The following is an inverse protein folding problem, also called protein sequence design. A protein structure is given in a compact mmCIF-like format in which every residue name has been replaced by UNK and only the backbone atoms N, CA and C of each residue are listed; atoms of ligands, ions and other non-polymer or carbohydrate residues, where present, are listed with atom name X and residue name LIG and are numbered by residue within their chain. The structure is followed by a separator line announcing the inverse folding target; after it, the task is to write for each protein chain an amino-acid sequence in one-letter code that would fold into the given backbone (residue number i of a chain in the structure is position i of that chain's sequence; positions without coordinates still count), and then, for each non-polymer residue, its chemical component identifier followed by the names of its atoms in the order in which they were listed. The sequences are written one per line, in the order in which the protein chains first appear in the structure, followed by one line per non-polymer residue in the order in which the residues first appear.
data_IF_409868821590
#
_entry.id   IF_409868821590
#
_cell.length_a   1.000
_cell.length_b   1.000
_cell.length_c   1.000
_cell.angle_alpha   90.00
_cell.angle_beta   90.00
_cell.angle_gamma   90.00
#
_symmetry.space_group_name_H-M   'P 1'
#
loop_
_entity.id
_entity.type
_entity.pdbx_description
1 polymer ?
#
# COMPACT_ATOMS: atom_id res chain seq x y z
N UNK A 1 19.66 -34.06 -26.11
CA UNK A 1 20.06 -33.00 -27.70
C UNK A 1 18.18 -32.37 -27.58
N UNK A 2 18.12 -30.92 -27.09
CA UNK A 2 17.14 -30.26 -26.86
C UNK A 2 17.20 -28.74 -26.21
N UNK A 3 17.91 -27.90 -26.20
CA UNK A 3 18.42 -26.62 -25.45
C UNK A 3 17.17 -25.93 -25.14
N UNK A 4 16.80 -25.91 -23.57
CA UNK A 4 15.80 -25.02 -23.44
C UNK A 4 16.52 -23.99 -23.60
N UNK A 5 16.07 -23.06 -23.89
CA UNK A 5 16.17 -21.40 -24.61
C UNK A 5 17.46 -20.75 -23.25
N UNK A 6 18.47 -20.07 -23.79
CA UNK A 6 19.51 -19.50 -22.98
C UNK A 6 18.93 -18.43 -22.68
N UNK A 7 18.31 -18.42 -21.14
CA UNK A 7 18.64 -17.21 -20.52
C UNK A 7 19.16 -17.75 -19.32
N UNK A 8 20.89 -16.73 -19.57
CA UNK A 8 21.69 -16.51 -18.48
C UNK A 8 21.39 -16.52 -17.33
N UNK A 9 21.67 -17.58 -16.12
CA UNK A 9 21.53 -17.71 -15.24
C UNK A 9 22.08 -16.47 -13.91
N UNK A 10 22.45 -15.66 -14.56
CA UNK A 10 23.25 -14.40 -14.34
C UNK A 10 22.84 -13.09 -14.46
N UNK A 11 21.99 -12.45 -14.87
CA UNK A 11 21.59 -11.16 -15.30
C UNK A 11 21.15 -10.44 -14.01
N UNK A 12 20.40 -11.02 -13.01
CA UNK A 12 20.07 -9.73 -12.18
C UNK A 12 21.02 -9.60 -10.87
N UNK A 13 22.00 -10.33 -10.64
CA UNK A 13 22.98 -10.32 -9.50
C UNK A 13 24.30 -9.36 -9.89
N UNK A 14 24.15 -9.01 -11.30
CA UNK A 14 25.25 -7.77 -11.84
C UNK A 14 25.17 -6.33 -10.49
N UNK A 15 24.03 -6.12 -10.76
CA UNK A 15 22.86 -5.08 -10.21
C UNK A 15 22.97 -4.92 -8.87
N UNK A 16 22.97 -5.73 -8.34
CA UNK A 16 22.61 -5.44 -6.44
C UNK A 16 23.99 -6.74 -6.14
N UNK A 17 24.00 -5.82 -4.66
CA UNK A 17 25.42 -6.58 -4.10
C UNK A 17 25.11 -7.79 -3.27
N UNK A 18 23.69 -8.00 -2.98
CA UNK A 18 23.09 -9.45 -2.53
C UNK A 18 21.85 -9.53 -2.98
N UNK A 19 20.87 -10.39 -1.93
CA UNK A 19 19.51 -10.97 -1.98
C UNK A 19 18.20 -9.69 -1.21
N UNK A 20 19.50 -9.78 0.10
CA UNK A 20 18.68 -8.39 0.54
C UNK A 20 18.52 -6.92 -0.36
N UNK A 21 19.76 -6.64 -0.72
CA UNK A 21 19.59 -5.59 -1.76
C UNK A 21 18.74 -5.40 -3.08
N UNK A 22 18.70 -6.60 -3.66
CA UNK A 22 17.52 -7.21 -4.48
C UNK A 22 16.14 -7.18 -3.99
N UNK A 23 15.72 -7.40 -3.03
CA UNK A 23 14.85 -7.40 -2.32
C UNK A 23 14.12 -6.17 -1.96
N UNK A 24 15.26 -5.35 -1.71
CA UNK A 24 15.13 -3.86 -1.05
C UNK A 24 14.73 -2.68 -2.56
N UNK A 25 15.06 -3.45 -3.42
CA UNK A 25 14.99 -2.45 -4.87
C UNK A 25 13.57 -2.64 -5.14
N UNK A 26 13.18 -4.31 -5.26
CA UNK A 26 11.77 -4.75 -5.35
C UNK A 26 10.80 -3.60 -4.47
N UNK A 27 11.08 -3.96 -3.02
CA UNK A 27 10.40 -2.77 -2.06
C UNK A 27 10.08 -1.80 -2.17
N UNK A 28 11.05 -0.93 -3.01
CA UNK A 28 11.31 0.15 -3.16
C UNK A 28 10.29 0.51 -4.63
N UNK A 29 10.07 0.02 -5.79
CA UNK A 29 9.37 0.27 -6.84
C UNK A 29 8.06 -0.04 -6.20
N UNK A 30 7.59 -0.94 -5.45
CA UNK A 30 6.20 -1.08 -5.05
C UNK A 30 6.09 -0.09 -3.91
N UNK A 31 6.77 0.61 -2.98
CA UNK A 31 6.67 1.99 -2.54
C UNK A 31 6.20 2.71 -3.34
N UNK A 32 7.04 2.91 -4.72
CA UNK A 32 6.57 4.35 -5.57
C UNK A 32 5.70 4.38 -6.41
N UNK A 33 4.98 2.92 -6.95
CA UNK A 33 3.89 2.94 -7.30
C UNK A 33 2.87 3.43 -6.08
N UNK A 34 2.63 2.82 -4.86
CA UNK A 34 1.87 3.41 -3.96
C UNK A 34 2.21 4.59 -3.88
N UNK A 35 3.20 5.24 -3.67
CA UNK A 35 3.11 6.70 -3.74
C UNK A 35 2.99 7.60 -5.25
N UNK A 36 2.20 6.99 -6.41
CA UNK A 36 2.28 7.02 -7.44
C UNK A 36 0.80 7.22 -7.55
N UNK A 37 -0.16 6.61 -6.89
CA UNK A 37 -1.34 5.66 -6.43
C UNK A 37 -2.17 6.83 -5.91
N UNK A 38 -1.64 6.80 -4.65
CA UNK A 38 -1.75 8.25 -3.63
C UNK A 38 -1.74 9.76 -4.39
N UNK A 39 -0.50 9.87 -4.91
CA UNK A 39 -0.29 11.36 -5.92
C UNK A 39 -1.25 12.21 -6.54
N UNK A 40 -2.00 10.57 -7.13
CA UNK A 40 -3.35 10.76 -8.18
C UNK A 40 -4.44 11.23 -7.39
N UNK A 41 -4.66 10.99 -5.95
CA UNK A 41 -5.49 11.22 -4.89
C UNK A 41 -5.77 13.06 -4.94
N UNK A 42 -5.03 13.35 -4.90
CA UNK A 42 -4.65 14.62 -4.55
C UNK A 42 -5.01 16.08 -5.67
N UNK A 43 -5.66 15.04 -7.04
CA UNK A 43 -6.55 15.92 -7.75
C UNK A 43 -8.11 15.12 -7.58
N UNK A 44 -8.39 15.18 -9.29
CA UNK A 44 -9.93 14.57 -9.22
C UNK A 44 -10.18 13.00 -8.39
N UNK A 45 -9.65 12.65 -8.17
CA UNK A 45 -9.21 11.06 -7.85
C UNK A 45 -9.66 10.53 -6.03
N UNK A 46 -9.83 11.77 -5.41
CA UNK A 46 -10.17 11.27 -3.94
C UNK A 46 -9.42 10.16 -3.17
N UNK A 47 -9.07 10.89 -2.03
CA UNK A 47 -8.78 9.63 -1.23
C UNK A 47 -9.21 8.03 -1.33
N UNK A 48 -10.41 8.18 -0.92
CA UNK A 48 -11.08 6.57 -1.22
C UNK A 48 -10.86 5.83 -2.53
N UNK A 49 -11.21 6.42 -3.68
CA UNK A 49 -10.28 5.90 -4.86
C UNK A 49 -9.00 5.12 -4.83
N UNK A 50 -8.09 6.41 -3.78
CA UNK A 50 -6.37 5.70 -4.08
C UNK A 50 -6.42 4.71 -3.46
N UNK A 51 -7.24 4.90 -2.03
CA UNK A 51 -6.91 3.67 -1.25
C UNK A 51 -7.50 2.36 -1.39
N UNK A 52 -8.80 2.39 -2.44
CA UNK A 52 -9.36 1.45 -3.06
C UNK A 52 -8.21 0.48 -4.43
N UNK A 53 -7.32 1.06 -4.67
CA UNK A 53 -6.48 0.83 -6.20
C UNK A 53 -5.24 0.29 -5.35
N UNK A 54 -4.84 0.53 -3.90
CA UNK A 54 -3.80 0.49 -2.95
C UNK A 54 -4.02 -1.24 -2.55
N UNK A 55 -4.94 -0.94 -1.93
CA UNK A 55 -6.19 -2.31 -1.63
C UNK A 55 -5.58 -3.52 -3.09
N UNK A 56 -6.18 -3.17 -4.13
CA UNK A 56 -6.46 -4.15 -5.41
C UNK A 56 -5.19 -4.57 -6.00
N UNK A 57 -4.50 -3.45 -5.72
CA UNK A 57 -2.44 -3.94 -6.12
C UNK A 57 -2.44 -4.79 -5.00
N UNK A 58 -2.80 -4.36 -3.72
CA UNK A 58 -1.90 -5.53 -2.82
C UNK A 58 -2.53 -6.97 -2.89
N UNK A 59 -3.63 -7.31 -2.96
CA UNK A 59 -4.68 -7.81 -3.54
C UNK A 59 -4.05 -9.10 -4.72
N UNK A 60 -3.78 -8.21 -5.86
CA UNK A 60 -3.09 -8.55 -7.00
C UNK A 60 -1.32 -9.37 -6.56
N UNK A 61 -1.11 -8.72 -5.46
CA UNK A 61 0.44 -8.77 -5.58
C UNK A 61 1.37 -8.93 -3.75
N UNK A 62 0.58 -9.85 -3.54
CA UNK A 62 0.39 -10.26 -2.05
C UNK A 62 1.69 -10.48 -1.77
N UNK A 63 2.64 -11.19 -2.68
CA UNK A 63 4.01 -11.36 -1.97
C UNK A 63 4.84 -9.93 -2.10
N UNK A 64 4.44 -8.91 -2.40
CA UNK A 64 4.99 -7.17 -2.94
C UNK A 64 4.55 -6.81 -1.84
N UNK A 65 3.18 -6.74 -1.32
CA UNK A 65 2.82 -5.98 -0.23
C UNK A 65 3.26 -6.59 0.98
N UNK A 66 3.88 -7.95 1.27
CA UNK A 66 4.57 -8.72 2.25
C UNK A 66 5.70 -8.72 2.55
N UNK A 67 6.76 -7.98 1.34
CA UNK A 67 7.90 -7.51 1.29
C UNK A 67 7.91 -6.29 1.81
N UNK A 68 7.37 -5.27 1.06
CA UNK A 68 7.52 -4.02 2.15
C UNK A 68 7.50 -4.04 3.52
N UNK A 69 6.24 -4.76 3.47
CA UNK A 69 5.75 -4.22 5.55
C UNK A 69 6.21 -5.77 6.24
N UNK A 70 6.98 -6.36 5.56
CA UNK A 70 7.66 -7.51 6.64
C UNK A 70 8.77 -7.47 7.37
N UNK A 71 9.28 -7.98 7.82
CA UNK A 71 10.87 -7.71 8.76
C UNK A 71 12.18 -7.70 7.97
N UNK A 72 12.76 -6.31 7.51
CA UNK A 72 14.18 -5.74 6.78
C UNK A 72 15.03 -6.43 7.64
N UNK A 73 15.97 -6.89 7.22
CA UNK A 73 17.56 -7.57 7.73
C UNK A 73 18.66 -6.56 7.54
N UNK A 74 18.49 -5.47 6.72
CA UNK A 74 19.41 -4.85 5.84
C UNK A 74 18.86 -3.24 5.61
N UNK A 75 19.36 -2.08 5.64
CA UNK A 75 18.82 -0.54 5.55
C UNK A 75 19.25 -0.55 4.34
N UNK A 76 18.51 0.23 3.90
CA UNK A 76 18.13 0.28 2.28
C UNK A 76 17.62 2.01 2.27
N UNK A 77 18.79 3.27 2.05
CA UNK A 77 18.47 4.12 2.28
C UNK A 77 17.53 4.98 0.64
N UNK A 78 17.55 3.73 -0.05
CA UNK A 78 16.32 4.27 -0.84
C UNK A 78 15.11 3.64 -0.60
N UNK A 79 14.93 2.07 -0.08
CA UNK A 79 13.89 2.02 0.58
C UNK A 79 13.28 2.79 2.03
N UNK A 80 14.04 3.47 2.72
CA UNK A 80 13.65 4.84 3.55
C UNK A 80 13.61 6.20 2.85
N UNK A 81 13.88 6.61 1.90
CA UNK A 81 13.40 7.11 0.87
C UNK A 81 11.95 7.35 0.59
N UNK A 82 11.95 5.96 -0.28
CA UNK A 82 10.33 5.51 -0.79
C UNK A 82 9.37 5.54 0.62
N UNK A 83 9.55 4.67 1.04
CA UNK A 83 8.90 4.55 2.64
C UNK A 83 8.07 6.09 2.94
N UNK A 84 9.21 6.95 3.22
CA UNK A 84 8.82 8.46 3.45
C UNK A 84 8.38 8.88 2.77
N UNK A 85 8.07 9.28 1.62
CA UNK A 85 7.71 9.86 0.26
C UNK A 85 6.48 9.10 0.24
N UNK A 86 5.83 7.67 0.50
CA UNK A 86 4.92 7.00 -0.11
C UNK A 86 3.84 7.74 1.40
N UNK A 87 4.35 7.82 2.52
CA UNK A 87 3.78 8.50 3.78
C UNK A 87 3.55 9.80 3.62
N UNK A 88 4.66 10.35 3.41
CA UNK A 88 4.20 12.09 3.25
C UNK A 88 3.18 12.36 2.22
N UNK A 89 3.04 11.29 1.41
CA UNK A 89 1.88 12.18 -0.15
C UNK A 89 0.46 10.82 0.78
N UNK A 90 0.30 10.66 1.81
CA UNK A 90 -0.76 10.02 2.62
C UNK A 90 -1.67 10.91 3.61
N UNK A 91 -0.47 11.61 4.41
CA UNK A 91 -0.80 12.57 5.08
C UNK A 91 -1.44 13.95 4.16
N UNK A 92 -0.44 14.08 2.96
CA UNK A 92 -0.93 15.22 2.33
C UNK A 92 -2.34 15.04 1.46
N UNK A 93 -2.07 14.07 1.16
CA UNK A 93 -3.94 13.65 0.87
C UNK A 93 -4.98 13.52 1.58
N UNK A 94 -4.65 13.23 3.07
CA UNK A 94 -5.63 13.44 3.84
C UNK A 94 -5.74 15.38 4.00
N UNK A 95 -4.84 16.14 4.44
CA UNK A 95 -4.76 17.45 4.32
C UNK A 95 -6.01 17.73 3.05
N UNK A 96 -5.37 17.33 2.17
CA UNK A 96 -6.54 17.67 0.66
C UNK A 96 -7.87 17.28 1.50
N UNK A 97 -8.37 16.18 1.79
CA UNK A 97 -9.64 15.61 2.03
C UNK A 97 -10.37 16.78 2.83
N UNK A 98 -9.34 17.04 4.26
CA UNK A 98 -10.01 17.58 5.26
C UNK A 98 -9.84 18.85 4.67
N UNK A 99 -9.30 19.75 3.91
CA UNK A 99 -9.79 21.09 2.98
C UNK A 99 -11.30 20.88 2.51
N UNK A 100 -11.80 20.11 2.04
CA UNK A 100 -12.84 19.33 1.56
C UNK A 100 -14.30 19.06 2.13
N UNK A 101 -13.54 19.13 3.04
CA UNK A 101 -14.60 18.98 4.80
C UNK A 101 -14.97 16.99 4.32
N UNK A 102 -14.21 16.00 3.64
CA UNK A 102 -14.70 14.79 3.05
C UNK A 102 -13.45 14.03 4.36
N UNK A 103 -13.19 14.56 5.28
CA UNK A 103 -12.90 14.02 6.67
C UNK A 103 -12.94 14.98 7.56
N UNK A 104 -13.12 14.40 9.04
CA UNK A 104 -12.84 15.96 10.19
C UNK A 104 -11.73 16.48 10.71
N UNK A 105 -12.25 17.63 11.11
CA UNK A 105 -10.70 18.77 11.10
C UNK A 105 -9.61 17.68 12.43
N UNK A 106 -8.77 18.19 12.34
CA UNK A 106 -7.32 17.24 13.46
C UNK A 106 -5.76 17.35 12.76
N UNK A 107 -5.38 16.39 13.43
CA UNK A 107 -3.92 16.37 13.05
C UNK A 107 -4.07 15.27 11.82
N UNK A 108 -3.53 15.30 10.76
CA UNK A 108 -3.50 14.69 9.51
C UNK A 108 -2.37 13.65 9.58
N UNK A 109 -1.10 13.50 10.24
CA UNK A 109 -1.48 12.22 10.85
C UNK A 109 -1.41 11.51 11.62
N UNK A 110 -2.45 12.17 12.00
CA UNK A 110 -2.95 10.57 13.45
C UNK A 110 -4.42 10.01 12.18
N UNK A 111 -4.69 10.84 11.36
CA UNK A 111 -6.24 10.74 10.67
C UNK A 111 -5.08 9.56 9.36
N UNK A 112 -4.13 9.82 8.77
CA UNK A 112 -3.50 9.30 8.18
C UNK A 112 -2.83 7.80 8.79
N UNK A 113 -2.57 7.33 9.88
CA UNK A 113 -2.38 6.10 10.81
C UNK A 113 -3.73 5.29 10.89
N UNK A 114 -4.65 5.84 11.13
CA UNK A 114 -5.51 5.26 11.45
C UNK A 114 -6.24 4.70 9.95
N UNK A 115 -6.21 5.93 8.68
CA UNK A 115 -6.20 4.97 7.62
C UNK A 115 -5.54 4.05 7.39
N UNK A 116 -4.26 4.40 7.01
CA UNK A 116 -3.56 3.09 6.84
C UNK A 116 -3.43 2.05 7.96
N UNK A 117 -3.73 2.05 9.17
CA UNK A 117 -4.12 0.64 10.24
C UNK A 117 -4.99 0.19 9.66
N UNK A 118 -5.98 0.46 8.99
CA UNK A 118 -7.46 -0.30 8.50
C UNK A 118 -7.32 -0.54 7.06
N UNK A 119 -6.44 -0.41 6.17
CA UNK A 119 -6.18 -0.38 5.27
C UNK A 119 -5.54 -1.91 5.09
N UNK A 120 -4.07 -1.52 5.80
CA UNK A 120 -3.62 -2.78 6.18
C UNK A 120 -4.08 -4.12 6.75
N UNK A 121 -4.87 -3.64 7.83
CA UNK A 121 -5.32 -4.92 8.40
C UNK A 121 -6.59 -5.54 7.89
N UNK A 122 -7.10 -4.94 6.71
CA UNK A 122 -8.53 -5.66 5.75
C UNK A 122 -7.74 -6.84 4.38
N UNK A 123 -6.39 -5.38 3.88
CA UNK A 123 -5.64 -6.79 2.97
C UNK A 123 -5.21 -7.41 3.91
N UNK A 124 -4.60 -7.91 5.01
CA UNK A 124 -4.48 -9.33 5.62
C UNK A 124 -4.89 -9.60 5.89
N UNK A 125 -6.00 -9.51 6.54
CA UNK A 125 -7.60 -10.26 6.64
C UNK A 125 -8.06 -11.25 5.16
N UNK A 126 -7.92 -9.66 4.27
CA UNK A 126 -8.13 -10.88 2.95
C UNK A 126 -7.38 -11.50 2.52
N UNK A 127 -6.24 -11.44 2.63
CA UNK A 127 -4.65 -12.38 2.15
C UNK A 127 -4.89 -13.74 3.23
N UNK A 128 -5.85 -13.67 4.20
CA UNK A 128 -5.39 -14.56 5.23
C UNK A 128 -6.90 -15.36 5.14
N UNK A 129 -7.47 -14.84 4.44
CA UNK A 129 -9.10 -15.81 3.88
C UNK A 129 -9.86 -15.19 5.46
N UNK A 130 -9.67 -14.58 6.26
CA UNK A 130 -10.55 -14.38 6.94
C UNK A 130 -12.27 -13.27 7.08
N UNK A 131 -11.30 -12.37 5.95
CA UNK A 131 -13.04 -11.55 5.44
C UNK A 131 -14.00 -12.54 4.75
N UNK A 132 -13.71 -13.45 4.26
CA UNK A 132 -14.65 -14.50 2.84
C UNK A 132 -14.92 -15.71 4.17
N UNK A 133 -14.94 -15.49 5.25
CA UNK A 133 -15.41 -16.53 6.27
C UNK A 133 -16.63 -15.57 7.03
N UNK A 134 -17.49 -15.54 6.57
CA UNK A 134 -19.10 -15.20 7.70
C UNK A 134 -20.38 -15.62 7.01
N UNK A 135 -21.28 -15.43 8.07
CA UNK A 135 -22.73 -15.69 8.13
C UNK A 135 -23.75 -15.09 7.27
N UNK A 136 -22.95 -14.13 6.44
CA UNK A 136 -23.96 -13.26 5.49
C UNK A 136 -23.11 -13.37 4.12
N UNK A 137 -21.90 -13.93 3.78
CA UNK A 137 -21.07 -13.91 2.01
C UNK A 137 -20.07 -13.14 2.64
N UNK A 138 -19.53 -12.75 3.75
CA UNK A 138 -18.49 -12.24 4.08
C UNK A 138 -17.93 -10.65 3.81
N UNK A 139 -17.56 -9.87 4.17
CA UNK A 139 -17.07 -8.65 3.93
C UNK A 139 -15.85 -8.54 2.86
N UNK A 140 -15.94 -7.08 2.15
CA UNK A 140 -14.43 -7.22 1.71
C UNK A 140 -13.47 -6.40 1.90
N UNK A 141 -12.28 -5.98 1.68
CA UNK A 141 -11.37 -5.00 2.04
C UNK A 141 -11.96 -3.16 2.08
N UNK A 142 -12.29 -3.17 0.48
CA UNK A 142 -12.81 -1.77 0.00
C UNK A 142 -13.92 -1.95 1.19
N UNK A 143 -15.36 -2.56 1.31
CA UNK A 143 -16.62 -2.26 2.23
C UNK A 143 -16.29 -1.74 3.24
N UNK A 144 -14.91 -2.84 3.96
CA UNK A 144 -14.68 -2.21 5.56
C UNK A 144 -13.85 -0.67 5.14
N UNK A 145 -13.45 -0.17 4.33
CA UNK A 145 -12.40 1.31 4.25
C UNK A 145 -13.24 2.19 3.67
N UNK A 146 -14.62 1.65 2.67
CA UNK A 146 -15.82 2.98 2.19
C UNK A 146 -16.29 2.98 3.80
N UNK A 147 -16.87 2.01 4.65
CA UNK A 147 -17.34 2.40 5.76
C UNK A 147 -16.70 3.45 7.13
N UNK A 148 -15.25 2.51 6.76
CA UNK A 148 -14.45 3.65 8.18
C UNK A 148 -14.47 5.02 7.55
N UNK A 149 -14.55 5.38 6.06
CA UNK A 149 -14.18 6.83 5.55
C UNK A 149 -15.59 7.52 5.81
N UNK A 150 -16.64 6.57 5.41
CA UNK A 150 -18.06 7.23 5.27
C UNK A 150 -18.38 7.62 7.26
N UNK A 151 -18.09 6.36 8.01
CA UNK A 151 -17.68 6.99 9.29
C UNK A 151 -16.96 8.19 9.69
N UNK A 152 -15.84 8.79 9.31
CA UNK A 152 -15.00 9.63 9.34
C UNK A 152 -15.68 10.50 9.30
N UNK A 153 -15.98 10.67 8.13
CA UNK A 153 -16.48 12.15 6.91
C UNK A 153 -17.82 12.45 8.05
N UNK A 154 -18.68 11.28 8.32
CA UNK A 154 -19.95 11.69 9.60
C UNK A 154 -19.65 12.06 10.82
N UNK A 155 -18.44 12.10 11.33
CA UNK A 155 -17.72 12.81 12.92
C UNK A 155 -17.05 14.31 12.70
N UNK A 156 -17.22 14.66 11.14
CA UNK A 156 -16.10 15.88 11.31
C UNK A 156 -17.70 17.24 10.73
#
# INVERSE_FOLDING_TARGET
MGRRAGVSHNAPYKHFSDKQALLAAVATRELNHTASIIRRAGGDGGLASAVEEVIARAVRRPRRFQLVYGPWATDSAELAVAAETAWQLLVGAVEVAQGRRELPAGDPGKLANLIRATVHGAIDLTLSGHLSKGRDGGTTAVEIVRAQLALLRAAG
#
